data_IF_245889239439
#
_entry.id   IF_245889239439
#
_cell.length_a   1.000
_cell.length_b   1.000
_cell.length_c   1.000
_cell.angle_alpha   90.00
_cell.angle_beta   90.00
_cell.angle_gamma   90.00
#
_symmetry.space_group_name_H-M   'P 1'
#
loop_
_entity.id
_entity.type
_entity.pdbx_description
1 polymer ?
#
# COMPACT_ATOMS: atom_id res chain seq x y z
N UNK A 1 5.39 17.45 20.50
CA UNK A 1 5.06 17.32 21.44
C UNK A 1 3.52 17.35 21.81
N UNK A 2 2.65 18.00 20.98
CA UNK A 2 0.96 17.96 21.08
C UNK A 2 0.49 16.80 20.56
N UNK A 3 0.91 15.75 19.65
CA UNK A 3 0.92 14.62 19.17
C UNK A 3 0.82 13.45 19.94
N UNK A 4 1.63 13.59 20.86
CA UNK A 4 1.23 12.65 21.84
C UNK A 4 0.24 12.47 22.73
N UNK A 5 -0.04 13.79 22.96
CA UNK A 5 -1.09 13.96 23.67
C UNK A 5 -2.42 13.92 23.19
N UNK A 6 -2.60 14.14 21.94
CA UNK A 6 -3.81 13.49 21.41
C UNK A 6 -4.26 12.00 21.26
N UNK A 7 -3.31 11.47 20.98
CA UNK A 7 -3.02 10.10 21.01
C UNK A 7 -3.40 9.00 22.38
N UNK A 8 -3.32 10.17 23.63
CA UNK A 8 -3.69 9.66 25.00
C UNK A 8 -2.44 9.58 26.12
N UNK A 9 -1.55 9.80 25.53
CA UNK A 9 -0.47 9.96 26.26
C UNK A 9 -0.11 11.26 27.16
N UNK A 10 0.05 10.90 28.69
CA UNK A 10 0.26 11.97 29.72
C UNK A 10 1.41 12.00 30.07
N UNK A 11 2.29 13.23 30.13
CA UNK A 11 3.04 13.39 31.01
C UNK A 11 3.22 13.84 32.54
N UNK A 12 3.32 13.58 33.26
CA UNK A 12 2.79 13.88 34.50
C UNK A 12 4.47 14.30 35.59
N UNK A 13 4.93 15.17 35.47
CA UNK A 13 5.61 15.38 36.91
C UNK A 13 5.23 15.13 37.69
N UNK A 14 6.35 14.42 38.90
CA UNK A 14 6.41 14.11 40.38
C UNK A 14 7.43 14.24 40.63
N UNK A 15 6.71 15.42 41.89
CA UNK A 15 8.22 16.04 42.74
C UNK A 15 8.59 14.19 43.83
N UNK A 16 8.07 14.07 44.01
CA UNK A 16 8.31 12.95 44.89
C UNK A 16 7.99 11.29 43.75
N UNK A 17 9.27 10.66 43.57
CA UNK A 17 9.53 9.34 42.96
C UNK A 17 9.20 7.98 43.42
N UNK A 18 9.18 7.08 42.68
CA UNK A 18 8.67 6.08 43.28
C UNK A 18 10.31 4.93 43.73
N UNK A 19 10.26 3.95 44.00
CA UNK A 19 11.28 3.02 44.47
C UNK A 19 12.25 2.96 42.90
N UNK A 20 11.51 2.95 41.72
CA UNK A 20 12.28 3.30 40.81
C UNK A 20 12.80 4.18 40.35
N UNK A 21 13.23 5.14 40.81
CA UNK A 21 13.42 6.51 40.67
C UNK A 21 14.35 6.61 41.63
N UNK A 22 14.38 5.52 42.71
CA UNK A 22 15.14 6.48 44.07
C UNK A 22 14.52 7.27 44.87
N UNK A 23 13.59 7.59 44.50
CA UNK A 23 12.93 8.40 45.46
C UNK A 23 12.90 9.81 45.17
N UNK A 24 13.67 10.09 43.99
CA UNK A 24 14.14 11.47 43.24
C UNK A 24 12.81 11.96 41.88
N UNK A 25 12.40 13.05 42.48
CA UNK A 25 11.76 14.03 41.46
C UNK A 25 11.96 13.15 39.88
N UNK A 26 10.89 13.21 38.60
CA UNK A 26 11.02 12.58 37.11
C UNK A 26 9.31 12.99 37.05
N UNK A 27 10.22 12.35 35.30
CA UNK A 27 8.57 13.02 34.57
C UNK A 27 8.16 11.39 34.19
N UNK A 28 6.69 11.09 34.70
CA UNK A 28 6.45 10.25 34.31
C UNK A 28 4.94 10.09 32.97
N UNK A 29 5.37 8.83 32.38
CA UNK A 29 4.45 8.53 31.11
C UNK A 29 3.35 7.99 31.64
N UNK A 30 2.22 8.85 31.94
CA UNK A 30 1.09 7.88 32.11
C UNK A 30 -0.72 7.96 30.89
N UNK A 31 -1.29 6.80 31.16
CA UNK A 31 -1.46 6.66 29.36
C UNK A 31 -0.59 5.76 28.65
N UNK A 32 -0.93 4.84 28.06
CA UNK A 32 -0.01 4.63 26.95
C UNK A 32 -1.00 5.25 25.62
N UNK A 33 0.07 5.83 24.82
CA UNK A 33 -0.44 5.97 23.43
C UNK A 33 -1.51 4.98 23.07
N UNK A 34 -2.25 4.36 22.66
CA UNK A 34 -2.53 3.11 21.76
C UNK A 34 -1.94 3.66 20.68
N UNK A 35 -1.02 2.66 19.80
CA UNK A 35 -1.10 2.64 18.46
C UNK A 35 -1.91 2.16 18.04
N UNK A 36 -2.92 3.59 17.44
CA UNK A 36 -3.48 3.70 16.36
C UNK A 36 -2.64 3.12 15.57
N UNK A 37 -2.60 1.58 15.41
CA UNK A 37 -2.74 0.98 13.61
C UNK A 37 -3.03 1.60 13.20
N UNK A 38 -2.00 2.50 12.07
CA UNK A 38 -1.84 3.31 11.21
C UNK A 38 -3.33 2.79 10.48
N UNK A 39 -3.85 3.34 10.36
CA UNK A 39 -5.95 3.11 9.57
C UNK A 39 -4.65 2.21 8.65
N UNK A 40 -4.75 1.14 8.37
CA UNK A 40 -4.28 1.05 7.19
C UNK A 40 -4.70 0.89 6.01
N UNK A 41 -4.13 2.25 5.32
CA UNK A 41 -4.54 2.07 4.01
C UNK A 41 -4.59 0.92 3.12
N UNK A 42 -6.10 0.20 3.60
CA UNK A 42 -6.45 -0.31 2.71
C UNK A 42 -6.05 -0.03 1.21
N UNK A 43 -4.90 -0.70 0.66
CA UNK A 43 -4.04 -0.61 -0.81
C UNK A 43 -5.44 0.02 -1.12
N UNK A 44 -5.44 1.28 -1.36
CA UNK A 44 -5.86 1.95 -2.50
C UNK A 44 -5.00 1.60 -3.67
N UNK A 45 -4.85 0.03 -3.98
CA UNK A 45 -4.33 0.04 -5.09
C UNK A 45 -5.53 0.37 -6.32
N UNK A 46 -4.98 1.55 -7.23
CA UNK A 46 -5.71 2.07 -7.93
C UNK A 46 -6.76 0.90 -8.37
N UNK A 47 -8.03 1.91 -7.92
CA UNK A 47 -9.49 0.77 -8.72
C UNK A 47 -9.59 1.28 -9.98
N UNK A 48 -8.94 0.30 -10.66
CA UNK A 48 -8.76 0.15 -12.39
C UNK A 48 -10.66 0.13 -12.51
N UNK A 49 -10.74 1.75 -12.91
CA UNK A 49 -11.74 2.18 -13.02
C UNK A 49 -12.39 1.37 -14.49
N UNK A 50 -13.53 0.87 -15.14
CA UNK A 50 -14.29 0.49 -16.30
C UNK A 50 -13.91 1.80 -17.46
N UNK A 51 -13.42 2.88 -16.63
CA UNK A 51 -13.37 3.99 -17.87
C UNK A 51 -12.16 4.10 -18.18
N UNK A 52 -10.96 3.39 -17.09
CA UNK A 52 -9.74 2.98 -17.15
C UNK A 52 -9.43 1.82 -18.19
N UNK A 53 -10.16 0.91 -17.88
CA UNK A 53 -10.34 -0.34 -18.95
C UNK A 53 -10.68 0.16 -20.44
N UNK A 54 -11.47 0.55 -20.43
CA UNK A 54 -11.86 1.78 -21.83
C UNK A 54 -10.76 2.70 -22.55
N UNK A 55 -9.71 2.82 -21.91
CA UNK A 55 -8.51 3.46 -22.64
C UNK A 55 -6.86 2.72 -22.52
N UNK A 56 -7.84 1.64 -22.40
CA UNK A 56 -6.27 0.37 -22.57
C UNK A 56 -6.48 0.09 -24.23
N UNK A 57 -5.36 0.33 -25.08
CA UNK A 57 -5.06 0.43 -26.18
C UNK A 57 -3.85 -0.24 -26.21
N UNK A 58 -3.57 -1.45 -27.40
CA UNK A 58 -2.51 -1.61 -28.01
C UNK A 58 -1.27 -0.73 -28.02
N UNK A 59 -0.12 -0.70 -27.18
CA UNK A 59 0.75 -0.09 -27.13
C UNK A 59 0.69 0.24 -25.43
N UNK A 60 -0.30 0.19 -24.25
CA UNK A 60 -0.49 0.43 -23.13
C UNK A 60 0.82 -0.15 -22.27
N UNK A 61 1.31 1.23 -21.52
CA UNK A 61 2.17 0.20 -20.10
C UNK A 61 1.34 -0.19 -19.20
N UNK A 62 1.49 -1.46 -19.14
CA UNK A 62 0.93 -2.10 -17.47
C UNK A 62 1.69 -2.66 -16.74
N UNK A 63 1.90 -2.48 -15.27
CA UNK A 63 2.42 -3.06 -14.97
C UNK A 63 2.21 -4.21 -13.95
N UNK A 64 3.19 -5.59 -13.66
CA UNK A 64 2.38 -6.00 -12.94
C UNK A 64 3.51 -6.61 -11.64
N UNK A 65 3.00 -7.01 -10.53
CA UNK A 65 3.65 -7.17 -9.24
C UNK A 65 4.95 -8.23 -9.30
N UNK A 66 4.99 -9.54 -10.21
CA UNK A 66 5.77 -10.19 -10.07
C UNK A 66 6.73 -9.77 -11.69
N UNK A 67 6.20 -9.34 -12.77
CA UNK A 67 6.75 -9.47 -14.38
C UNK A 67 7.28 -8.19 -14.56
N UNK A 68 6.89 -7.13 -13.57
CA UNK A 68 7.50 -5.17 -14.15
C UNK A 68 6.40 -4.74 -15.00
N UNK A 69 6.79 -3.96 -15.74
CA UNK A 69 6.44 -2.84 -16.80
C UNK A 69 6.34 -4.08 -18.28
N UNK A 70 5.00 -3.53 -18.46
CA UNK A 70 5.10 -4.24 -19.82
C UNK A 70 3.95 -3.69 -20.84
N UNK A 71 4.15 -3.93 -21.97
CA UNK A 71 3.07 -3.17 -23.03
C UNK A 71 2.43 -4.33 -23.41
N UNK A 72 0.65 -3.74 -23.68
CA UNK A 72 0.07 -4.19 -23.92
C UNK A 72 0.19 -4.67 -25.51
N UNK A 73 0.25 -6.07 -26.68
CA UNK A 73 0.55 -6.37 -27.41
C UNK A 73 -0.49 -6.53 -27.93
N UNK A 74 -1.83 -7.25 -27.63
CA UNK A 74 -3.44 -7.72 -28.71
C UNK A 74 -4.20 -7.35 -27.40
N UNK A 75 -5.36 -7.14 -27.73
CA UNK A 75 -6.69 -6.77 -26.50
C UNK A 75 -7.30 -8.03 -27.24
N UNK A 76 -7.98 -8.88 -27.09
CA UNK A 76 -8.67 -9.84 -27.60
C UNK A 76 -10.30 -9.19 -25.93
N UNK A 77 -11.56 -9.83 -26.25
CA UNK A 77 -12.64 -9.85 -25.16
C UNK A 77 -13.00 -10.39 -24.22
N UNK A 78 -12.08 -11.53 -24.19
CA UNK A 78 -11.50 -12.43 -23.10
C UNK A 78 -10.06 -12.42 -21.97
N UNK A 79 -9.31 -11.90 -23.24
CA UNK A 79 -8.12 -11.71 -22.94
C UNK A 79 -7.06 -11.04 -23.58
N UNK A 80 -6.05 -10.41 -22.70
CA UNK A 80 -5.11 -9.57 -22.88
C UNK A 80 -3.62 -9.96 -23.26
N UNK A 81 -2.51 -10.03 -24.13
CA UNK A 81 -1.64 -10.08 -24.38
C UNK A 81 -0.69 -9.10 -23.92
N UNK A 82 -0.05 -9.44 -22.90
CA UNK A 82 1.04 -8.18 -22.34
C UNK A 82 2.37 -8.84 -22.58
N UNK A 83 3.39 -7.83 -23.21
CA UNK A 83 4.52 -8.43 -23.56
C UNK A 83 5.90 -8.05 -22.67
N UNK A 84 6.24 -8.41 -21.26
CA UNK A 84 6.99 -7.68 -20.38
C UNK A 84 8.20 -7.31 -20.12
N UNK A 85 8.67 -6.49 -20.45
CA UNK A 85 10.62 -6.02 -20.61
C UNK A 85 11.35 -6.81 -19.85
N UNK A 86 11.15 -7.57 -18.45
CA UNK A 86 11.66 -8.31 -17.50
C UNK A 86 11.79 -9.69 -18.17
N UNK A 87 11.28 -10.20 -18.77
CA UNK A 87 11.48 -11.75 -19.54
C UNK A 87 12.64 -11.97 -20.63
N UNK A 88 13.23 -12.36 -20.31
CA UNK A 88 14.85 -12.53 -21.40
C UNK A 88 14.21 -12.81 -23.03
N UNK A 89 13.30 -13.91 -22.66
CA UNK A 89 12.91 -14.00 -23.97
C UNK A 89 11.87 -13.63 -24.72
N UNK A 90 11.74 -12.33 -24.44
CA UNK A 90 10.57 -11.06 -24.70
C UNK A 90 9.16 -12.26 -24.92
N UNK A 91 8.94 -13.39 -24.40
CA UNK A 91 7.63 -13.81 -23.97
C UNK A 91 5.79 -12.62 -23.75
N UNK A 92 5.14 -12.98 -24.83
CA UNK A 92 4.04 -12.61 -24.49
C UNK A 92 2.79 -13.55 -23.49
N UNK A 93 2.61 -12.99 -22.69
CA UNK A 93 1.96 -13.76 -21.47
C UNK A 93 0.44 -13.06 -21.91
N UNK A 94 -0.54 -14.18 -22.21
CA UNK A 94 -2.19 -13.97 -22.11
C UNK A 94 -2.60 -14.07 -20.61
N UNK A 95 -3.34 -12.72 -20.47
CA UNK A 95 -4.09 -13.05 -19.28
C UNK A 95 -5.50 -12.67 -19.59
N UNK A 96 -6.40 -12.82 -18.37
CA UNK A 96 -8.10 -12.81 -18.00
C UNK A 96 -8.34 -11.53 -18.42
N UNK A 97 -9.05 -11.21 -19.33
CA UNK A 97 -9.72 -9.09 -19.25
C UNK A 97 -11.17 -9.54 -19.04
N UNK A 98 -11.28 -8.77 -18.37
CA UNK A 98 -11.05 -7.80 -17.51
C UNK A 98 -10.23 -7.91 -16.20
N UNK A 99 -10.70 -9.26 -16.03
CA UNK A 99 -10.97 -9.92 -14.36
C UNK A 99 -9.25 -9.44 -13.78
N UNK A 100 -8.02 -9.61 -14.91
CA UNK A 100 -7.22 -9.09 -14.33
C UNK A 100 -6.52 -8.18 -13.77
N UNK A 101 -7.29 -7.04 -13.99
CA UNK A 101 -7.00 -6.06 -13.41
C UNK A 101 -8.08 -5.77 -12.26
N UNK A 102 -9.45 -6.22 -12.34
CA UNK A 102 -10.29 -6.23 -10.85
C UNK A 102 -9.37 -6.90 -9.75
N UNK A 103 -8.34 -8.06 -10.28
CA UNK A 103 -7.82 -9.01 -9.23
C UNK A 103 -6.59 -8.19 -8.85
N UNK A 104 -6.34 -6.92 -9.44
CA UNK A 104 -4.91 -6.31 -8.81
C UNK A 104 -3.93 -7.04 -9.42
N UNK A 105 -3.78 -7.64 -10.29
CA UNK A 105 -2.38 -8.75 -10.93
C UNK A 105 -1.86 -7.63 -12.29
N UNK A 106 -2.74 -6.81 -12.79
CA UNK A 106 -2.30 -5.84 -13.66
C UNK A 106 -2.85 -4.31 -13.25
N UNK A 107 -2.19 -3.36 -13.48
CA UNK A 107 -1.96 -2.41 -13.14
C UNK A 107 -1.94 -1.28 -13.74
N UNK A 108 -2.47 -0.34 -14.11
CA UNK A 108 -2.22 0.70 -15.45
C UNK A 108 -0.95 1.89 -14.89
#
# INVERSE_FOLDING_TARGET
>A
MNELAANGAQFTYKLEGGKATGFKAGWWLSGYPKKTEPKALEPEGPAITEDDLSKIEEGTQVFHKSFGYGEVVSIGSDRIAVRFDNDKKKKEREFMFPSTFFQGMLQL
#
